data_IF_436869729052
#
_entry.id   IF_436869729052
#
_cell.length_a   1.000
_cell.length_b   1.000
_cell.length_c   1.000
_cell.angle_alpha   90.00
_cell.angle_beta   90.00
_cell.angle_gamma   90.00
#
_symmetry.space_group_name_H-M   'P 1'
#
loop_
_entity.id
_entity.type
_entity.pdbx_description
1 polymer ?
#
# COMPACT_ATOMS: atom_id res chain seq x y z
N UNK A 1 -5.91 -9.48 30.58
CA UNK A 1 -5.21 -10.23 29.05
C UNK A 1 -6.07 -10.16 28.50
N UNK A 2 -5.68 -9.61 27.06
CA UNK A 2 -6.28 -9.46 25.91
C UNK A 2 -7.13 -10.92 25.45
N UNK A 3 -8.22 -11.01 25.14
CA UNK A 3 -9.02 -11.72 24.70
C UNK A 3 -9.33 -11.43 22.84
N UNK A 4 -9.43 -10.85 21.70
CA UNK A 4 -9.57 -10.57 20.88
C UNK A 4 -8.33 -9.60 20.20
N UNK A 5 -7.73 -10.08 19.34
CA UNK A 5 -7.10 -9.08 18.66
C UNK A 5 -7.17 -9.30 16.84
N UNK A 6 -7.48 -8.35 15.86
CA UNK A 6 -7.96 -8.34 14.86
C UNK A 6 -7.00 -7.74 13.69
N UNK A 7 -6.53 -7.83 13.10
CA UNK A 7 -5.38 -7.29 12.34
C UNK A 7 -6.66 -6.48 11.46
N UNK A 8 -6.10 -5.15 10.86
CA UNK A 8 -6.79 -4.41 10.51
C UNK A 8 -7.25 -4.72 8.25
N UNK A 9 -5.88 -5.45 8.49
CA UNK A 9 -6.12 -6.35 6.92
C UNK A 9 -7.23 -7.56 6.96
N UNK A 10 -7.55 -8.09 8.17
CA UNK A 10 -8.08 -9.39 8.77
C UNK A 10 -9.40 -8.84 8.63
N UNK A 11 -10.23 -7.46 8.77
CA UNK A 11 -11.38 -6.84 9.21
C UNK A 11 -11.93 -6.19 7.28
N UNK A 12 -13.39 -6.90 7.22
CA UNK A 12 -13.74 -7.11 5.82
C UNK A 12 -15.02 -6.12 5.54
N UNK A 13 -15.65 -6.29 6.53
CA UNK A 13 -17.11 -5.66 6.94
C UNK A 13 -17.68 -5.03 8.29
N UNK A 14 -17.90 -4.10 8.42
CA UNK A 14 -18.61 -3.11 9.29
C UNK A 14 -20.07 -2.83 8.99
N UNK A 15 -20.79 -3.43 10.04
CA UNK A 15 -22.33 -3.84 10.06
C UNK A 15 -23.11 -2.59 11.09
N UNK A 16 -23.93 -1.87 10.58
CA UNK A 16 -24.40 -1.55 11.84
C UNK A 16 -26.02 -2.14 12.38
N UNK A 17 -26.50 -2.21 13.15
CA UNK A 17 -27.68 -2.46 13.51
C UNK A 17 -28.82 -1.68 13.69
N UNK A 18 -29.82 -1.92 12.93
CA UNK A 18 -31.04 -1.21 12.32
C UNK A 18 -32.17 -1.48 13.23
N UNK A 19 -31.56 -2.51 13.77
CA UNK A 19 -32.59 -2.68 14.93
C UNK A 19 -32.48 -1.85 16.75
N UNK A 20 -31.03 -1.92 16.76
CA UNK A 20 -30.52 -1.37 18.02
C UNK A 20 -29.17 -0.49 17.76
N UNK A 21 -29.33 0.87 17.87
CA UNK A 21 -28.49 1.73 17.57
C UNK A 21 -26.93 1.58 18.51
N UNK A 22 -27.58 0.83 19.56
CA UNK A 22 -26.45 0.66 20.47
C UNK A 22 -25.51 -1.10 20.28
N UNK A 23 -26.00 -1.85 18.91
CA UNK A 23 -25.10 -2.50 18.26
C UNK A 23 -24.80 -2.26 17.17
N UNK A 24 -23.33 -2.90 16.94
CA UNK A 24 -22.62 -3.50 15.57
C UNK A 24 -22.03 -4.31 14.97
N UNK A 25 -21.52 -4.75 14.66
CA UNK A 25 -20.83 -5.96 14.24
C UNK A 25 -19.67 -5.67 13.03
N UNK A 26 -19.00 -6.28 13.27
CA UNK A 26 -18.00 -6.73 12.06
C UNK A 26 -17.57 -8.08 11.54
N UNK A 27 -17.06 -8.43 10.17
CA UNK A 27 -16.26 -9.88 9.99
C UNK A 27 -14.83 -9.27 9.58
N UNK A 28 -14.13 -10.79 10.20
CA UNK A 28 -13.32 -10.54 10.06
C UNK A 28 -12.68 -12.01 9.72
N UNK A 29 -11.55 -12.47 8.87
CA UNK A 29 -10.90 -13.60 8.99
C UNK A 29 -10.48 -13.62 7.64
N UNK A 30 -10.15 -14.90 7.15
CA UNK A 30 -9.02 -14.82 5.74
C UNK A 30 -10.91 -15.82 5.03
N UNK A 31 -9.91 -15.79 3.92
CA UNK A 31 -10.82 -17.03 2.79
C UNK A 31 -11.41 -18.03 3.45
N UNK A 32 -12.20 -18.81 3.40
CA UNK A 32 -12.70 -19.95 4.15
C UNK A 32 -12.74 -19.45 5.93
N UNK A 33 -12.53 -18.51 6.27
CA UNK A 33 -13.07 -18.24 8.05
C UNK A 33 -13.04 -17.03 8.56
N UNK A 34 -14.03 -17.00 7.83
CA UNK A 34 -14.57 -15.13 8.36
C UNK A 34 -16.22 -15.89 9.15
N UNK A 35 -15.69 -14.68 10.29
CA UNK A 35 -16.14 -14.92 11.88
C UNK A 35 -16.78 -13.63 11.75
N UNK A 36 -18.31 -13.63 12.32
CA UNK A 36 -18.71 -12.13 12.29
C UNK A 36 -18.63 -11.48 13.84
N UNK A 37 -18.33 -11.03 14.53
CA UNK A 37 -18.22 -10.13 15.87
C UNK A 37 -19.40 -9.26 16.05
N UNK A 38 -20.52 -9.61 16.50
CA UNK A 38 -21.24 -8.38 17.33
C UNK A 38 -20.87 -8.10 18.51
N UNK A 39 -20.82 -6.68 18.64
CA UNK A 39 -20.70 -5.69 19.67
C UNK A 39 -22.20 -4.91 20.14
N UNK A 40 -22.13 -4.83 21.83
CA UNK A 40 -23.26 -4.24 22.21
C UNK A 40 -22.59 -2.90 23.11
N UNK A 41 -22.43 -1.86 22.64
CA UNK A 41 -21.88 -0.46 23.47
C UNK A 41 -23.09 -0.23 24.43
N UNK A 42 -22.56 0.36 25.45
CA UNK A 42 -23.68 1.09 26.64
C UNK A 42 -23.92 2.00 26.38
N UNK A 43 -23.85 2.80 24.93
CA UNK A 43 -24.66 4.19 24.38
C UNK A 43 -24.68 3.96 22.43
N UNK A 44 -24.71 4.78 22.34
CA UNK A 44 -24.64 4.87 20.68
C UNK A 44 -22.99 4.45 19.88
N UNK A 45 -23.24 3.00 19.32
CA UNK A 45 -22.63 2.82 18.55
C UNK A 45 -22.05 3.41 17.41
N UNK A 46 -22.65 4.84 16.46
CA UNK A 46 -22.62 5.47 15.80
C UNK A 46 -20.75 5.80 15.85
N UNK A 47 -20.74 6.47 16.89
CA UNK A 47 -19.15 7.02 16.91
C UNK A 47 -18.01 5.69 16.81
N UNK A 48 -18.19 4.99 17.41
CA UNK A 48 -17.21 3.58 16.82
C UNK A 48 -17.23 3.16 15.62
N UNK A 49 -18.17 3.23 14.61
CA UNK A 49 -18.48 2.99 13.49
C UNK A 49 -17.58 3.78 13.18
N UNK A 50 -17.95 5.31 12.95
CA UNK A 50 -17.31 6.29 12.25
C UNK A 50 -15.38 6.47 12.38
N UNK A 51 -15.41 6.23 13.57
CA UNK A 51 -13.66 6.09 13.78
C UNK A 51 -12.96 4.55 13.02
N UNK A 52 -13.69 3.54 13.01
CA UNK A 52 -13.61 2.12 12.14
C UNK A 52 -13.06 2.72 10.97
N UNK A 53 -14.08 3.76 10.39
CA UNK A 53 -14.12 4.00 9.00
C UNK A 53 -13.14 4.81 9.00
N UNK A 54 -12.66 5.52 9.51
CA UNK A 54 -11.74 6.52 9.00
C UNK A 54 -10.66 6.24 9.49
N UNK A 55 -10.40 5.04 10.57
CA UNK A 55 -9.08 4.43 10.47
C UNK A 55 -8.59 3.63 9.28
N UNK A 56 -9.94 2.85 8.83
CA UNK A 56 -9.08 2.33 7.18
C UNK A 56 -9.72 3.19 6.22
N UNK A 57 -9.91 4.49 5.99
CA UNK A 57 -9.50 5.36 4.96
C UNK A 57 -8.25 5.76 5.21
N UNK A 58 -7.61 6.19 6.55
CA UNK A 58 -6.23 6.56 6.80
C UNK A 58 -5.09 5.49 6.33
N UNK A 59 -5.63 4.39 6.49
CA UNK A 59 -4.91 3.08 5.87
C UNK A 59 -4.47 2.68 4.92
N UNK A 60 -5.85 3.18 4.19
CA UNK A 60 -6.05 3.01 2.79
C UNK A 60 -4.94 3.91 2.06
N UNK A 61 -5.43 5.64 2.53
CA UNK A 61 -4.53 6.68 2.09
C UNK A 61 -2.83 6.51 2.10
N UNK A 62 -2.61 6.11 3.21
CA UNK A 62 -1.42 5.66 3.39
C UNK A 62 -0.31 4.97 2.96
N UNK A 63 -1.05 3.84 2.63
CA UNK A 63 -0.92 2.26 1.55
C UNK A 63 -0.69 2.55 0.27
N UNK A 64 -1.89 4.02 -0.76
CA UNK A 64 -1.52 4.34 -1.12
C UNK A 64 -0.39 5.22 -1.89
N UNK A 65 -0.33 5.92 -0.95
CA UNK A 65 0.80 6.80 -1.39
C UNK A 65 2.17 6.07 -1.05
N UNK A 66 2.54 5.11 -0.31
CA UNK A 66 3.56 4.81 -0.13
C UNK A 66 4.17 3.44 -1.39
N UNK A 67 2.59 3.22 -2.49
CA UNK A 67 2.51 2.52 -3.62
C UNK A 67 3.17 3.38 -4.35
N UNK A 68 2.55 4.38 -4.22
CA UNK A 68 2.86 5.71 -5.35
C UNK A 68 5.06 5.75 -5.26
N UNK A 69 4.95 6.27 -4.36
CA UNK A 69 6.56 6.39 -4.46
C UNK A 69 7.47 5.54 -4.78
N UNK A 70 7.15 4.13 -4.15
CA UNK A 70 7.55 2.54 -4.64
C UNK A 70 7.92 2.97 -5.70
N UNK A 71 6.39 3.04 -6.83
CA UNK A 71 6.37 3.36 -8.00
C UNK A 71 7.48 4.13 -8.92
N UNK A 72 7.29 5.50 -8.17
CA UNK A 72 8.11 6.63 -8.83
C UNK A 72 9.55 6.29 -8.48
N UNK A 73 10.28 5.73 -7.57
CA UNK A 73 11.36 5.26 -6.85
C UNK A 73 11.78 4.19 -8.23
N UNK A 74 11.14 3.16 -8.27
CA UNK A 74 11.10 2.11 -9.45
C UNK A 74 11.24 2.50 -11.04
N UNK A 75 10.78 3.68 -11.29
CA UNK A 75 10.50 4.26 -12.31
C UNK A 75 11.59 5.27 -13.30
N UNK A 76 12.50 6.08 -11.48
CA UNK A 76 13.66 6.34 -11.79
C UNK A 76 14.66 5.60 -11.86
N UNK A 77 14.60 4.53 -11.11
CA UNK A 77 16.00 3.64 -11.49
C UNK A 77 16.05 3.02 -12.48
N UNK A 78 14.65 2.35 -13.05
CA UNK A 78 15.05 1.96 -14.51
C UNK A 78 15.21 3.17 -15.66
N UNK A 79 15.04 4.30 -15.46
CA UNK A 79 15.28 5.12 -16.12
C UNK A 79 16.57 5.59 -16.32
N UNK A 80 17.36 5.73 -15.20
CA UNK A 80 18.66 6.31 -14.74
C UNK A 80 19.94 4.82 -15.06
N UNK A 81 19.09 3.39 -14.72
CA UNK A 81 19.60 2.72 -15.77
C UNK A 81 19.57 2.17 -17.27
N UNK A 82 18.64 2.61 -18.04
CA UNK A 82 18.54 2.83 -19.24
C UNK A 82 19.61 3.56 -19.72
N UNK A 83 19.76 5.08 -19.62
CA UNK A 83 20.87 6.02 -19.55
C UNK A 83 22.05 5.76 -19.44
N UNK A 84 22.42 4.88 -18.15
CA UNK A 84 23.87 4.62 -18.24
C UNK A 84 23.90 2.89 -19.26
N UNK A 85 23.42 2.21 -19.34
CA UNK A 85 23.49 1.34 -20.48
C UNK A 85 23.55 2.01 -21.91
N UNK A 86 23.18 3.46 -21.92
CA UNK A 86 23.04 3.68 -23.51
C UNK A 86 24.67 3.94 -23.58
N UNK A 87 25.16 4.72 -22.65
CA UNK A 87 26.14 5.91 -22.62
C UNK A 87 27.63 4.59 -22.57
N UNK A 88 27.37 3.36 -21.94
CA UNK A 88 28.09 2.34 -22.09
C UNK A 88 28.59 2.03 -23.41
N UNK A 89 27.22 1.71 -24.30
CA UNK A 89 27.37 1.22 -25.42
C UNK A 89 27.92 2.17 -26.30
N UNK A 90 27.80 3.40 -26.17
CA UNK A 90 28.65 4.76 -27.37
C UNK A 90 30.13 4.83 -26.72
N UNK A 91 30.54 4.80 -25.47
CA UNK A 91 32.01 4.50 -25.35
C UNK A 91 32.56 3.33 -25.48
N UNK A 92 32.23 1.85 -25.95
CA UNK A 92 32.80 0.88 -26.25
C UNK A 92 32.88 1.01 -27.75
N UNK A 93 31.97 1.84 -28.73
CA UNK A 93 32.14 1.93 -30.17
C UNK A 93 33.69 2.33 -30.54
N UNK A 94 34.17 1.55 -31.36
CA UNK A 94 35.41 1.16 -32.20
C UNK A 94 36.22 2.98 -32.76
N UNK A 95 35.06 3.33 -33.28
CA UNK A 95 34.80 4.38 -34.25
C UNK A 95 35.42 5.67 -33.39
N UNK A 96 35.08 5.59 -32.25
CA UNK A 96 35.14 6.82 -30.76
C UNK A 96 36.87 6.56 -30.48
N UNK A 97 37.38 5.50 -30.22
CA UNK A 97 38.87 5.20 -30.09
C UNK A 97 39.69 5.55 -31.25
N UNK A 98 39.13 5.18 -32.59
CA UNK A 98 40.00 5.54 -33.54
C UNK A 98 40.62 6.76 -33.48
N UNK A 99 39.20 7.67 -33.80
CA UNK A 99 39.43 9.25 -33.80
C UNK A 99 39.90 9.84 -32.67
N UNK A 100 39.92 9.08 -31.43
CA UNK A 100 41.01 9.59 -30.33
C UNK A 100 42.53 9.62 -30.31
N UNK A 101 42.76 8.30 -30.89
CA UNK A 101 44.27 7.96 -31.12
C UNK A 101 44.41 9.24 -32.37
N UNK A 102 43.82 8.87 -33.39
CA UNK A 102 44.08 9.82 -34.38
C UNK A 102 44.42 11.24 -34.32
N UNK A 103 43.39 12.09 -33.06
CA UNK A 103 44.07 12.98 -32.91
C UNK A 103 45.25 13.29 -32.19
N UNK A 104 46.09 12.55 -31.71
CA UNK A 104 46.95 12.59 -30.81
C UNK A 104 48.72 12.20 -31.38
N UNK A 105 48.15 12.52 -32.86
CA UNK A 105 49.21 12.29 -33.61
C UNK A 105 49.82 13.73 -34.21
#
# INVERSE_FOLDING_TARGET
ALQHHHAVHEISYIAKDITDHRAFGYVCGKEGNHRFVAIKTAQAAEPVILDLRDLFQLIYELKQREELEKKAQKDKQCEQAVYQTILEEDVEDPVYQVILETSRG
#
